data_IF_996419544576
#
_entry.id   IF_996419544576
#
_cell.length_a   1.000
_cell.length_b   1.000
_cell.length_c   1.000
_cell.angle_alpha   90.00
_cell.angle_beta   90.00
_cell.angle_gamma   90.00
#
_symmetry.space_group_name_H-M   'P 1'
#
loop_
_entity.id
_entity.type
_entity.pdbx_description
1 polymer ?
#
# COMPACT_ATOMS: atom_id res chain seq x y z
N UNK A 1 50.52 -44.89 22.19
CA UNK A 1 48.94 -44.57 22.50
C UNK A 1 49.10 -43.25 23.26
N UNK A 2 48.22 -42.28 22.50
CA UNK A 2 48.05 -40.51 23.20
C UNK A 2 46.34 -40.68 22.37
N UNK A 3 45.55 -40.29 23.38
CA UNK A 3 43.97 -40.54 23.71
C UNK A 3 43.57 -39.09 23.37
N UNK A 4 43.12 -38.50 21.80
CA UNK A 4 42.37 -37.52 21.54
C UNK A 4 41.23 -37.64 22.63
N UNK A 5 41.00 -36.06 23.41
CA UNK A 5 40.32 -36.00 23.97
C UNK A 5 39.05 -34.91 23.25
N UNK A 6 38.09 -35.67 23.05
CA UNK A 6 36.66 -34.23 22.14
C UNK A 6 36.62 -32.72 22.78
N UNK A 7 36.61 -32.24 21.32
CA UNK A 7 36.22 -30.93 21.67
C UNK A 7 34.71 -30.80 20.56
N UNK A 8 33.49 -31.50 20.90
CA UNK A 8 32.65 -31.79 21.08
C UNK A 8 31.32 -30.95 21.53
N UNK A 9 31.91 -30.28 22.78
CA UNK A 9 30.83 -29.95 23.54
C UNK A 9 30.31 -28.40 23.56
N UNK A 10 31.12 -27.77 22.56
CA UNK A 10 31.03 -26.26 22.69
C UNK A 10 30.10 -25.78 21.07
N UNK A 11 30.29 -26.74 20.18
CA UNK A 11 29.35 -26.09 19.34
C UNK A 11 27.76 -27.16 19.27
N UNK A 12 27.38 -27.74 19.93
CA UNK A 12 26.33 -28.63 19.77
C UNK A 12 25.64 -27.34 21.11
N UNK A 13 26.80 -26.68 22.38
CA UNK A 13 25.36 -25.87 22.50
C UNK A 13 25.40 -24.51 21.66
N UNK A 14 25.98 -24.20 20.97
CA UNK A 14 26.00 -22.65 19.87
C UNK A 14 24.74 -23.03 18.85
N UNK A 15 24.71 -24.76 18.41
CA UNK A 15 22.84 -25.05 17.13
C UNK A 15 22.03 -25.30 18.23
N UNK A 16 21.98 -25.80 19.18
CA UNK A 16 20.94 -25.51 20.18
C UNK A 16 20.51 -24.20 20.71
N UNK A 17 21.52 -23.57 21.13
CA UNK A 17 20.91 -21.90 21.49
C UNK A 17 20.47 -21.53 20.42
N UNK A 18 20.83 -21.31 19.01
CA UNK A 18 20.35 -20.89 17.71
C UNK A 18 18.76 -21.17 17.54
N UNK A 19 19.01 -22.74 17.55
CA UNK A 19 17.30 -23.57 17.80
C UNK A 19 16.73 -23.13 18.84
N UNK A 20 17.01 -23.13 19.63
CA UNK A 20 16.27 -22.35 21.32
C UNK A 20 15.78 -21.14 20.77
N UNK A 21 16.36 -20.21 20.27
CA UNK A 21 16.47 -18.47 19.48
C UNK A 21 15.17 -18.86 18.66
N UNK A 22 15.10 -19.61 17.67
CA UNK A 22 14.32 -19.35 16.92
C UNK A 22 12.43 -20.56 17.28
N UNK A 23 13.26 -21.45 18.36
CA UNK A 23 12.24 -21.64 19.03
C UNK A 23 11.42 -20.77 19.57
N UNK A 24 12.05 -20.27 20.42
CA UNK A 24 11.49 -18.73 21.42
C UNK A 24 10.96 -18.20 20.20
N UNK A 25 11.14 -17.77 19.03
CA UNK A 25 11.09 -16.68 18.04
C UNK A 25 9.45 -17.30 17.99
N UNK A 26 9.45 -18.30 17.10
CA UNK A 26 8.68 -18.93 17.18
C UNK A 26 7.32 -19.15 18.09
N UNK A 27 7.43 -19.35 19.60
CA UNK A 27 6.99 -19.78 20.45
C UNK A 27 6.26 -18.23 21.12
N UNK A 28 6.83 -17.07 20.96
CA UNK A 28 6.52 -16.00 20.66
C UNK A 28 5.55 -15.73 19.26
N UNK A 29 5.55 -15.98 18.45
CA UNK A 29 4.65 -16.12 17.01
C UNK A 29 3.71 -16.61 17.67
N UNK A 30 3.98 -18.13 18.17
CA UNK A 30 2.33 -18.84 18.22
C UNK A 30 1.50 -18.53 19.26
N UNK A 31 2.87 -18.09 20.52
CA UNK A 31 1.84 -17.75 21.63
C UNK A 31 1.00 -16.23 22.07
N UNK A 32 1.73 -15.74 21.20
CA UNK A 32 0.72 -14.44 20.40
C UNK A 32 -0.10 -15.40 18.70
N UNK A 33 -0.79 -15.84 18.89
CA UNK A 33 -2.04 -15.32 18.82
C UNK A 33 -2.03 -14.13 18.61
N UNK A 34 -1.23 -13.29 17.20
CA UNK A 34 -0.82 -12.58 16.52
C UNK A 34 -2.53 -11.18 16.23
N UNK A 35 -2.58 -10.71 18.16
CA UNK A 35 -3.66 -9.59 17.82
C UNK A 35 -3.18 -8.15 17.90
N UNK A 36 -2.31 -7.79 16.34
CA UNK A 36 -1.48 -7.11 16.07
C UNK A 36 -1.08 -6.53 15.02
N UNK A 37 -0.50 -7.35 13.50
CA UNK A 37 1.18 -6.93 13.25
C UNK A 37 1.39 -7.25 12.02
N UNK A 38 -0.03 -7.51 10.95
CA UNK A 38 0.32 -7.11 9.43
C UNK A 38 -0.73 -5.54 9.40
N UNK A 39 -0.49 -5.24 10.25
CA UNK A 39 -1.10 -3.34 10.58
C UNK A 39 0.17 -2.74 10.86
N UNK A 40 0.42 -1.70 10.67
CA UNK A 40 0.79 -0.19 10.78
C UNK A 40 0.35 -0.25 12.23
N UNK A 41 0.75 -1.02 13.69
CA UNK A 41 -0.63 -0.16 14.46
C UNK A 41 0.38 0.58 15.09
N UNK A 42 -0.34 1.46 15.99
CA UNK A 42 0.34 2.45 16.47
C UNK A 42 0.83 2.03 18.02
N UNK A 43 1.77 1.26 18.35
CA UNK A 43 2.78 1.09 19.59
C UNK A 43 1.89 2.13 20.65
N UNK A 44 1.33 2.07 21.25
CA UNK A 44 1.18 2.76 22.93
C UNK A 44 2.13 2.49 23.73
N UNK A 45 3.10 3.23 24.31
CA UNK A 45 3.78 3.46 25.30
C UNK A 45 3.14 2.82 26.50
N UNK A 46 3.51 1.64 26.67
CA UNK A 46 3.39 1.47 28.20
C UNK A 46 3.54 2.08 29.56
N UNK A 47 2.73 2.79 29.37
CA UNK A 47 2.25 3.37 31.18
C UNK A 47 1.12 2.56 31.49
N UNK A 48 1.16 1.51 31.94
CA UNK A 48 0.68 0.68 33.67
C UNK A 48 -0.50 1.64 33.60
N UNK A 49 -1.71 1.68 33.48
CA UNK A 49 -2.47 1.48 34.64
C UNK A 49 -3.90 0.93 33.10
N UNK A 50 -4.43 -0.30 33.63
CA UNK A 50 -5.41 -0.98 32.68
C UNK A 50 -6.82 -0.16 33.43
N UNK A 51 -7.15 0.95 32.49
CA UNK A 51 -8.13 1.32 32.70
C UNK A 51 -9.18 0.80 31.31
N UNK A 52 -10.36 0.54 31.57
CA UNK A 52 -11.26 -0.12 30.32
C UNK A 52 -11.12 0.77 29.10
N UNK A 53 -10.45 0.25 28.16
CA UNK A 53 -10.27 0.98 26.72
C UNK A 53 -11.81 0.38 26.16
N UNK A 54 -12.56 1.42 26.51
CA UNK A 54 -13.44 1.64 25.38
C UNK A 54 -13.20 1.25 23.78
N UNK A 55 -13.43 0.14 23.22
CA UNK A 55 -13.61 -0.31 21.85
C UNK A 55 -13.39 0.80 20.92
N UNK A 56 -14.69 1.58 21.18
CA UNK A 56 -15.03 2.65 20.45
C UNK A 56 -14.03 4.06 20.11
N UNK A 57 -12.63 3.71 20.90
CA UNK A 57 -11.71 4.73 21.27
C UNK A 57 -9.93 4.17 19.97
N UNK A 58 -10.07 3.27 19.06
CA UNK A 58 -9.62 2.58 18.73
C UNK A 58 -9.54 3.25 17.27
N UNK A 59 -8.61 4.08 16.88
CA UNK A 59 -8.26 4.65 15.61
C UNK A 59 -8.34 3.52 14.65
N UNK A 60 -9.13 3.37 13.52
CA UNK A 60 -8.89 2.43 12.11
C UNK A 60 -7.77 2.41 11.72
N UNK A 61 -6.75 1.20 11.22
CA UNK A 61 -5.33 1.38 11.21
C UNK A 61 -5.40 2.36 9.87
N UNK A 62 -3.97 2.63 9.87
CA UNK A 62 -3.73 3.06 7.95
C UNK A 62 -3.81 2.11 7.03
N UNK A 63 -2.82 0.90 7.41
CA UNK A 63 -2.82 0.00 6.49
C UNK A 63 -2.98 -1.48 6.74
N UNK A 64 -3.72 -2.10 5.75
CA UNK A 64 -3.79 -3.53 6.40
C UNK A 64 -3.59 -4.11 5.63
N UNK A 65 -2.91 -5.51 5.54
CA UNK A 65 -2.39 -6.20 4.00
C UNK A 65 -2.64 -7.96 4.31
N UNK A 66 -3.46 -8.56 3.16
CA UNK A 66 -3.35 -9.74 3.08
C UNK A 66 -2.63 -10.30 2.03
N UNK A 67 -1.57 -11.65 2.36
CA UNK A 67 -1.15 -12.32 1.07
C UNK A 67 -0.71 -13.31 1.24
N UNK A 68 -1.02 -14.15 0.12
CA UNK A 68 -1.26 -15.82 -0.18
C UNK A 68 -0.15 -16.15 -1.27
N UNK A 69 0.10 -17.25 -1.31
CA UNK A 69 1.05 -18.21 -2.45
C UNK A 69 0.18 -19.40 -2.93
N UNK A 70 -0.19 -19.14 -4.23
CA UNK A 70 -1.20 -20.38 -4.30
C UNK A 70 -0.13 -21.11 -5.60
N UNK A 71 0.30 -22.07 -5.32
CA UNK A 71 1.02 -22.84 -5.73
C UNK A 71 0.61 -24.12 -6.92
N UNK A 72 1.47 -24.20 -7.68
CA UNK A 72 0.61 -25.58 -8.35
C UNK A 72 0.47 -26.64 -7.97
N UNK A 73 -0.26 -27.58 -8.09
CA UNK A 73 -0.59 -29.07 -6.99
C UNK A 73 0.83 -29.71 -7.07
N UNK A 74 1.33 -29.73 -8.57
CA UNK A 74 2.95 -30.52 -8.92
C UNK A 74 4.06 -29.82 -8.23
N UNK A 75 3.67 -28.68 -7.45
CA UNK A 75 5.26 -27.75 -6.78
C UNK A 75 4.71 -28.11 -5.81
N UNK A 76 6.13 -28.83 -4.44
CA UNK A 76 5.97 -29.09 -2.89
C UNK A 76 7.17 -27.78 -2.62
N UNK A 77 6.36 -26.90 -2.00
CA UNK A 77 6.92 -26.19 -1.35
C UNK A 77 7.91 -26.58 0.10
N UNK A 78 9.45 -26.31 -0.04
CA UNK A 78 9.87 -26.42 0.78
C UNK A 78 9.02 -25.60 2.42
N UNK A 79 9.32 -27.12 3.44
CA UNK A 79 9.05 -26.63 4.72
C UNK A 79 9.74 -25.28 5.31
N UNK A 80 10.86 -25.24 5.30
CA UNK A 80 11.59 -23.95 5.95
C UNK A 80 11.03 -22.85 5.09
N UNK A 81 11.29 -22.81 3.81
CA UNK A 81 10.62 -21.66 2.89
C UNK A 81 9.02 -21.37 3.09
N UNK A 82 8.23 -22.02 3.59
CA UNK A 82 7.32 -22.18 3.95
C UNK A 82 6.94 -21.18 5.50
N UNK A 83 7.80 -22.23 5.81
CA UNK A 83 7.63 -20.99 7.46
C UNK A 83 8.10 -19.73 7.39
N UNK A 84 9.53 -19.43 6.23
CA UNK A 84 10.07 -18.42 6.67
C UNK A 84 9.24 -17.15 5.43
N UNK A 85 8.54 -17.75 4.45
CA UNK A 85 7.65 -16.97 3.80
C UNK A 85 5.99 -16.38 4.93
N UNK A 86 5.95 -17.09 6.08
CA UNK A 86 4.84 -17.35 6.52
C UNK A 86 5.02 -16.06 7.67
N UNK A 87 6.48 -16.45 8.41
CA UNK A 87 7.39 -15.71 9.75
C UNK A 87 7.53 -14.18 9.24
N UNK A 88 8.06 -13.98 8.24
CA UNK A 88 8.94 -13.00 7.78
C UNK A 88 7.95 -11.57 6.82
N UNK A 89 7.08 -12.62 6.17
CA UNK A 89 6.21 -11.64 5.15
C UNK A 89 4.68 -11.96 5.05
N UNK A 90 4.21 -12.74 5.97
CA UNK A 90 2.99 -13.01 6.44
C UNK A 90 2.22 -13.89 5.07
N UNK A 91 2.78 -14.76 4.22
CA UNK A 91 2.39 -15.23 2.74
C UNK A 91 2.02 -16.79 3.34
N UNK A 92 0.51 -17.05 2.93
CA UNK A 92 0.31 -18.61 3.14
C UNK A 92 0.67 -18.76 2.11
N UNK A 93 0.95 -20.09 2.08
CA UNK A 93 0.92 -20.71 0.78
C UNK A 93 0.13 -21.74 0.36
N UNK A 94 -0.53 -21.89 -0.44
CA UNK A 94 -1.87 -22.98 -0.38
C UNK A 94 -1.59 -23.63 -1.88
N UNK A 95 -1.55 -25.13 -1.82
CA UNK A 95 -1.58 -25.98 -3.40
C UNK A 95 -2.90 -25.85 -4.02
N UNK A 96 -2.89 -25.49 -5.29
CA UNK A 96 -4.37 -25.09 -6.36
C UNK A 96 -4.22 -25.62 -7.87
N UNK A 97 -4.85 -26.54 -8.06
CA UNK A 97 -4.84 -26.77 -9.56
C UNK A 97 -5.04 -25.76 -10.62
N UNK A 98 -3.89 -25.62 -10.59
CA UNK A 98 -3.58 -24.08 -12.02
C UNK A 98 -3.26 -24.62 -13.42
N UNK A 99 -3.70 -25.87 -13.32
CA UNK A 99 -3.92 -26.07 -15.04
C UNK A 99 -5.24 -26.07 -15.26
N UNK A 100 -6.46 -26.15 -14.13
CA UNK A 100 -7.98 -25.81 -14.74
C UNK A 100 -7.72 -24.44 -14.56
N UNK A 101 -7.63 -23.84 -15.01
CA UNK A 101 -7.62 -22.57 -15.10
C UNK A 101 -9.21 -21.84 -14.41
N UNK A 102 -10.43 -22.02 -14.79
CA UNK A 102 -11.92 -21.24 -14.54
C UNK A 102 -11.38 -21.52 -12.88
N UNK A 103 -11.68 -23.30 -12.49
CA UNK A 103 -11.63 -23.17 -11.20
C UNK A 103 -10.38 -22.82 -10.33
N UNK A 104 -9.07 -22.70 -10.78
CA UNK A 104 -7.96 -21.61 -10.16
C UNK A 104 -8.56 -20.43 -9.86
N UNK A 105 -9.02 -19.81 -10.70
CA UNK A 105 -9.52 -17.77 -11.14
C UNK A 105 -10.63 -17.74 -10.41
N UNK A 106 -11.63 -19.23 -10.38
CA UNK A 106 -12.88 -18.97 -8.94
C UNK A 106 -12.43 -18.70 -7.67
N UNK A 107 -11.50 -19.90 -7.51
CA UNK A 107 -10.77 -19.80 -6.15
C UNK A 107 -9.95 -18.95 -5.48
N UNK A 108 -9.23 -18.45 -6.79
CA UNK A 108 -8.36 -17.07 -6.00
C UNK A 108 -9.42 -15.90 -5.99
N UNK A 109 -10.61 -15.69 -6.82
CA UNK A 109 -11.30 -14.84 -6.58
C UNK A 109 -12.07 -14.80 -5.36
N UNK A 110 -12.39 -15.79 -5.08
CA UNK A 110 -13.37 -15.73 -4.00
C UNK A 110 -12.45 -16.03 -2.59
N UNK A 111 -11.03 -16.23 -2.42
CA UNK A 111 -10.32 -15.71 -1.57
C UNK A 111 -9.49 -14.29 -1.56
N UNK A 112 -9.79 -13.85 -2.91
CA UNK A 112 -9.57 -12.27 -3.26
C UNK A 112 -10.86 -10.93 -2.20
N UNK A 113 -11.88 -11.78 -2.43
CA UNK A 113 -13.21 -11.44 -2.52
C UNK A 113 -13.64 -11.29 -0.92
N UNK A 114 -13.21 -12.35 -0.30
CA UNK A 114 -13.08 -12.48 1.11
C UNK A 114 -12.04 -11.31 1.80
N UNK A 115 -11.05 -11.22 1.40
CA UNK A 115 -9.94 -10.47 2.05
C UNK A 115 -10.41 -8.83 2.00
N UNK A 116 -10.88 -8.16 1.02
CA UNK A 116 -11.42 -7.52 1.12
C UNK A 116 -12.44 -6.74 2.23
N UNK A 117 -13.32 -7.71 2.12
CA UNK A 117 -14.33 -7.70 2.95
C UNK A 117 -13.60 -7.81 4.45
N UNK A 118 -12.73 -8.61 4.78
CA UNK A 118 -12.04 -8.30 6.29
C UNK A 118 -11.26 -7.23 6.53
N UNK A 119 -10.59 -6.33 5.52
CA UNK A 119 -10.22 -5.45 5.09
C UNK A 119 -11.09 -3.92 5.47
N UNK A 120 -11.94 -3.90 4.27
CA UNK A 120 -13.07 -3.16 4.54
C UNK A 120 -13.58 -3.17 6.48
N UNK A 121 -14.06 -4.46 6.89
CA UNK A 121 -14.46 -4.80 8.31
C UNK A 121 -13.37 -3.85 9.18
N UNK A 122 -11.95 -4.83 9.07
CA UNK A 122 -10.85 -3.96 9.98
C UNK A 122 -10.76 -2.06 9.90
N UNK A 123 -10.94 -1.45 8.93
CA UNK A 123 -10.55 -0.37 8.58
C UNK A 123 -11.58 0.22 8.77
N UNK A 124 -12.80 -0.44 9.17
CA UNK A 124 -13.82 0.68 9.82
C UNK A 124 -14.68 1.19 8.23
N UNK A 125 -14.82 0.69 6.76
CA UNK A 125 -15.10 1.06 6.05
C UNK A 125 -16.21 0.35 5.67
N UNK A 126 -17.56 1.31 4.74
CA UNK A 126 -18.52 0.75 4.43
C UNK A 126 -17.89 -0.65 3.16
N UNK A 127 -18.69 -1.95 3.45
CA UNK A 127 -18.62 -2.83 2.64
C UNK A 127 -19.01 -2.26 1.34
N UNK A 128 -18.38 -1.51 0.20
CA UNK A 128 -18.69 -1.35 -0.96
C UNK A 128 -18.75 -2.74 -1.92
N UNK A 129 -19.98 -2.45 -2.62
CA UNK A 129 -20.05 -3.61 -3.89
C UNK A 129 -19.04 -3.93 -5.01
N UNK A 130 -17.52 -2.90 -4.78
CA UNK A 130 -17.30 -2.48 -6.36
C UNK A 130 -16.64 -4.13 -6.26
N UNK A 131 -16.83 -4.28 -7.75
CA UNK A 131 -16.49 -5.83 -7.97
C UNK A 131 -14.80 -5.66 -8.35
N UNK A 132 -14.32 -6.72 -7.88
CA UNK A 132 -13.01 -6.55 -8.29
C UNK A 132 -12.95 -6.94 -10.14
N UNK A 133 -11.63 -6.54 -10.69
CA UNK A 133 -11.49 -6.80 -12.34
C UNK A 133 -11.22 -8.36 -11.86
N UNK A 134 -11.67 -8.66 -13.42
CA UNK A 134 -12.06 -10.40 -13.66
C UNK A 134 -10.49 -11.01 -13.63
N UNK A 135 -10.10 -12.34 -12.95
CA UNK A 135 -8.61 -12.45 -12.75
C UNK A 135 -8.59 -13.50 -14.30
N UNK A 136 -7.51 -12.43 -15.37
CA UNK A 136 -6.87 -13.26 -16.30
C UNK A 136 -5.77 -14.02 -15.80
N UNK A 137 -5.38 -13.63 -14.35
CA UNK A 137 -3.69 -13.84 -14.24
C UNK A 137 -3.55 -15.53 -14.47
N UNK A 138 -4.17 -16.59 -14.83
CA UNK A 138 -3.92 -17.83 -14.01
C UNK A 138 -3.65 -18.47 -15.90
N UNK A 139 -2.71 -18.96 -16.35
CA UNK A 139 -2.74 -19.62 -17.46
C UNK A 139 -2.06 -21.24 -17.48
N UNK A 140 -2.06 -21.81 -18.59
CA UNK A 140 -1.75 -23.26 -18.50
C UNK A 140 0.10 -23.37 -17.92
N UNK A 141 0.69 -21.74 -18.14
CA UNK A 141 2.51 -22.26 -18.04
C UNK A 141 2.44 -21.58 -16.79
N UNK A 142 1.37 -21.22 -15.75
CA UNK A 142 1.24 -20.62 -14.51
C UNK A 142 1.75 -21.53 -13.12
N UNK A 143 2.27 -21.63 -12.41
CA UNK A 143 3.57 -22.50 -11.77
C UNK A 143 2.99 -21.97 -10.35
N UNK A 144 2.74 -20.73 -10.06
CA UNK A 144 2.73 -19.59 -8.35
C UNK A 144 2.21 -18.60 -9.08
N UNK A 145 1.51 -17.90 -8.13
CA UNK A 145 0.44 -16.92 -8.31
C UNK A 145 0.75 -16.57 -6.55
N UNK A 146 1.68 -15.05 -6.98
CA UNK A 146 1.62 -14.52 -5.71
C UNK A 146 0.84 -13.32 -5.53
N UNK A 147 0.07 -13.28 -4.22
CA UNK A 147 -0.97 -11.83 -4.41
C UNK A 147 -0.91 -11.31 -3.39
N UNK A 148 -1.12 -9.74 -3.23
CA UNK A 148 -0.85 -9.05 -2.02
C UNK A 148 -2.43 -8.42 -2.40
N UNK A 149 -3.01 -8.16 -1.03
CA UNK A 149 -4.31 -7.19 -1.18
C UNK A 149 -4.24 -6.15 -0.24
N UNK A 150 -4.14 -5.22 -0.47
CA UNK A 150 -3.81 -3.60 0.79
C UNK A 150 -4.99 -2.41 0.85
N UNK A 151 -5.54 -2.65 2.04
CA UNK A 151 -6.61 -2.06 1.92
C UNK A 151 -5.12 -0.45 2.80
N UNK A 152 -5.54 0.58 2.49
CA UNK A 152 -5.15 1.98 2.59
C UNK A 152 -6.23 2.89 3.02
N UNK A 153 -6.29 3.11 3.94
CA UNK A 153 -7.38 4.32 4.57
C UNK A 153 -6.62 5.60 5.11
N UNK A 154 -6.42 6.89 4.64
CA UNK A 154 -5.90 7.74 5.73
C UNK A 154 -6.76 8.24 6.81
N UNK A 155 -5.97 8.20 7.59
CA UNK A 155 -6.23 8.70 8.80
C UNK A 155 -6.33 10.52 8.74
N UNK A 156 -7.18 11.26 8.50
CA UNK A 156 -6.71 12.46 8.60
C UNK A 156 -6.47 13.05 10.04
N UNK A 157 -5.73 13.96 10.77
CA UNK A 157 -5.91 14.95 11.45
C UNK A 157 -7.68 14.84 12.19
N UNK A 158 -7.52 14.65 13.41
CA UNK A 158 -8.86 14.96 14.03
C UNK A 158 -9.46 16.03 13.63
N UNK A 159 -10.86 16.02 13.18
CA UNK A 159 -11.84 17.43 12.70
C UNK A 159 -11.71 18.08 11.81
N UNK A 160 -10.40 17.52 10.61
CA UNK A 160 -9.95 18.29 9.55
C UNK A 160 -11.04 17.97 8.57
N UNK A 161 -11.74 16.59 8.53
CA UNK A 161 -12.42 16.75 7.06
C UNK A 161 -14.08 16.47 7.96
N UNK A 162 -15.13 17.19 8.52
CA UNK A 162 -15.98 16.73 9.28
C UNK A 162 -17.20 16.57 8.39
N UNK A 163 -18.12 15.25 8.35
CA UNK A 163 -19.04 14.92 6.98
C UNK A 163 -20.11 16.02 7.34
N UNK A 164 -20.40 17.26 8.27
CA UNK A 164 -21.09 17.99 7.64
C UNK A 164 -20.81 18.71 6.61
N UNK A 165 -19.74 19.22 6.33
CA UNK A 165 -19.25 19.82 5.27
C UNK A 165 -18.60 19.42 4.01
N UNK A 166 -18.64 18.19 3.98
CA UNK A 166 -19.09 17.16 2.39
C UNK A 166 -19.83 17.62 1.66
N UNK A 167 -19.78 17.65 0.06
CA UNK A 167 -20.66 18.42 -0.90
C UNK A 167 -20.44 18.01 -1.99
N UNK A 168 -21.26 17.49 -2.87
CA UNK A 168 -21.27 17.81 -3.60
C UNK A 168 -20.52 18.73 -5.65
N UNK A 169 -19.11 18.21 -5.73
CA UNK A 169 -18.47 18.87 -6.71
C UNK A 169 -18.36 18.58 -8.09
N UNK A 170 -18.25 18.97 -9.01
CA UNK A 170 -17.54 18.51 -10.37
C UNK A 170 -16.06 18.31 -9.85
N UNK A 171 -16.09 17.12 -10.79
CA UNK A 171 -14.20 16.96 -11.25
C UNK A 171 -13.90 17.13 -12.50
N UNK A 172 -13.02 17.24 -12.54
CA UNK A 172 -12.48 17.71 -14.49
C UNK A 172 -12.02 16.69 -14.26
N UNK A 173 -12.26 15.38 -15.29
CA UNK A 173 -10.92 14.49 -16.07
C UNK A 173 -10.20 15.25 -17.20
N UNK A 174 -10.78 15.80 -17.76
CA UNK A 174 -10.02 16.80 -18.62
C UNK A 174 -11.29 18.09 -19.11
N UNK A 175 -10.49 18.98 -19.89
CA UNK A 175 -11.18 20.19 -20.77
C UNK A 175 -12.42 19.81 -21.31
N UNK A 176 -13.31 19.11 -21.25
CA UNK A 176 -14.49 18.62 -21.81
C UNK A 176 -15.04 17.51 -20.83
N UNK A 177 -14.57 17.03 -20.11
CA UNK A 177 -15.17 15.85 -19.32
C UNK A 177 -14.92 16.35 -18.10
N UNK A 178 -16.37 16.16 -17.00
CA UNK A 178 -16.29 16.04 -15.60
C UNK A 178 -17.34 15.11 -15.28
N UNK A 179 -17.36 14.93 -13.84
CA UNK A 179 -17.89 13.75 -13.12
C UNK A 179 -18.27 14.95 -12.30
N UNK A 180 -20.00 14.47 -11.79
CA UNK A 180 -20.09 15.37 -9.82
C UNK A 180 -20.01 14.03 -8.94
N UNK A 181 -18.83 14.43 -8.12
CA UNK A 181 -18.47 13.58 -6.73
C UNK A 181 -18.56 14.18 -5.46
N UNK A 182 -18.53 13.01 -4.64
CA UNK A 182 -18.56 14.07 -3.32
C UNK A 182 -17.42 14.32 -2.62
N UNK A 183 -16.84 15.62 -2.91
CA UNK A 183 -15.58 16.42 -2.05
C UNK A 183 -15.94 16.91 -0.77
N UNK A 184 -14.85 15.95 0.26
CA UNK A 184 -14.40 16.65 1.68
C UNK A 184 -13.77 17.68 1.40
N UNK A 185 -14.20 18.71 2.26
CA UNK A 185 -14.09 20.14 2.61
C UNK A 185 -13.44 20.43 4.26
N UNK A 186 -12.20 20.67 4.11
CA UNK A 186 -11.86 21.14 5.59
C UNK A 186 -12.49 22.11 6.41
N UNK A 187 -11.92 21.90 8.28
CA UNK A 187 -12.05 23.29 8.18
C UNK A 187 -10.81 23.91 7.75
N UNK A 188 -10.95 25.62 8.26
CA UNK A 188 -9.68 26.11 7.48
C UNK A 188 -8.51 26.12 8.86
N UNK A 189 -7.57 25.85 7.94
CA UNK A 189 -6.23 25.59 9.08
C UNK A 189 -4.99 25.97 7.99
N UNK A 190 -3.78 25.80 8.69
CA UNK A 190 -2.63 25.89 8.28
C UNK A 190 -1.84 24.27 8.17
N UNK A 191 -1.77 24.63 6.69
CA UNK A 191 -1.00 23.88 5.88
C UNK A 191 0.68 24.38 4.89
N UNK A 192 1.22 23.27 4.49
CA UNK A 192 2.39 23.59 4.20
C UNK A 192 2.07 23.42 2.58
N UNK A 193 2.41 24.31 2.13
CA UNK A 193 1.94 24.54 0.59
C UNK A 193 3.44 24.88 -0.16
N UNK A 194 3.60 24.08 -0.95
CA UNK A 194 4.74 24.05 -2.20
C UNK A 194 4.13 24.58 -3.25
N UNK A 195 4.44 26.11 -3.85
CA UNK A 195 4.38 26.83 -5.36
C UNK A 195 5.31 26.17 -5.75
N UNK A 196 5.24 25.79 -7.16
CA UNK A 196 6.30 25.51 -8.25
C UNK A 196 5.90 25.95 -9.75
N UNK A 197 6.27 26.29 -10.79
CA UNK A 197 5.71 26.70 -11.80
C UNK A 197 5.25 25.51 -12.58
N UNK A 198 4.93 24.31 -12.23
CA UNK A 198 4.65 23.32 -13.12
C UNK A 198 2.99 23.05 -11.92
N UNK A 199 3.13 22.68 -11.08
CA UNK A 199 1.88 22.33 -9.82
C UNK A 199 2.01 23.23 -8.80
N UNK A 200 1.38 22.87 -7.73
CA UNK A 200 1.09 23.19 -6.59
C UNK A 200 0.63 22.09 -5.69
N UNK A 201 1.70 22.08 -4.49
CA UNK A 201 1.16 20.57 -3.52
C UNK A 201 0.82 21.31 -2.34
N UNK A 202 0.30 20.59 -1.53
CA UNK A 202 -0.05 20.87 0.14
C UNK A 202 0.54 19.25 0.79
N UNK A 203 1.21 19.63 1.57
CA UNK A 203 1.09 18.94 2.71
C UNK A 203 0.08 17.86 4.22
N UNK A 204 -0.63 17.65 3.70
CA UNK A 204 -1.73 17.16 4.61
C UNK A 204 -1.57 16.58 5.65
N UNK A 205 -1.38 16.73 6.88
CA UNK A 205 -1.07 16.28 8.40
C UNK A 205 -1.85 15.03 8.37
N UNK A 206 -1.35 13.73 8.97
CA UNK A 206 -2.00 12.37 9.29
C UNK A 206 -2.47 12.94 10.90
N UNK A 207 -3.49 12.34 11.05
CA UNK A 207 -3.92 11.31 12.74
C UNK A 207 -2.61 11.57 13.81
N UNK A 208 -2.76 12.25 14.95
CA UNK A 208 -1.90 12.64 15.65
C UNK A 208 -2.06 11.28 16.78
N UNK A 209 -2.33 9.94 16.48
CA UNK A 209 -2.30 8.72 16.63
C UNK A 209 -1.56 7.96 16.01
N UNK A 210 -0.55 8.76 14.95
CA UNK A 210 0.61 8.46 14.07
C UNK A 210 2.08 8.91 14.90
N UNK A 211 1.63 9.70 15.88
CA UNK A 211 3.30 10.43 16.72
C UNK A 211 3.72 9.18 16.69
N UNK A 212 3.88 8.14 17.24
CA UNK A 212 5.25 7.43 17.76
C UNK A 212 5.68 6.67 16.66
N UNK A 213 5.10 6.70 15.29
CA UNK A 213 6.23 6.45 14.05
C UNK A 213 6.64 7.68 13.03
N UNK A 214 6.97 8.84 14.36
CA UNK A 214 7.46 10.12 13.66
C UNK A 214 6.51 10.85 12.89
N UNK A 215 4.88 10.69 12.92
CA UNK A 215 3.92 11.36 12.31
C UNK A 215 4.07 11.24 10.55
N UNK A 216 3.24 11.83 10.10
CA UNK A 216 2.92 11.65 8.79
C UNK A 216 2.17 12.42 8.19
N UNK A 217 2.45 12.58 6.76
CA UNK A 217 1.78 13.50 5.86
C UNK A 217 1.25 12.59 4.40
N UNK A 218 0.09 13.06 3.84
CA UNK A 218 -0.34 13.06 2.52
C UNK A 218 0.39 14.19 1.92
N UNK A 219 0.65 13.99 0.79
CA UNK A 219 1.56 15.04 0.10
C UNK A 219 0.12 15.15 -1.10
N UNK A 220 -0.40 16.30 -1.85
CA UNK A 220 -1.41 16.09 -2.31
C UNK A 220 -0.60 17.24 -3.63
N UNK A 221 -0.60 16.42 -4.69
CA UNK A 221 -0.06 17.53 -5.91
C UNK A 221 -1.17 18.12 -6.56
N UNK A 222 -1.36 19.03 -7.07
CA UNK A 222 -2.13 19.51 -8.34
C UNK A 222 -1.76 20.23 -9.66
N UNK A 223 -1.18 19.51 -10.06
CA UNK A 223 -0.61 20.52 -11.47
C UNK A 223 -1.45 21.94 -11.94
N UNK A 224 -0.61 22.96 -12.44
CA UNK A 224 -1.54 24.29 -12.91
C UNK A 224 -2.61 23.69 -13.88
N UNK A 225 -2.07 22.77 -14.57
CA UNK A 225 -2.24 22.62 -16.27
C UNK A 225 -2.63 21.19 -16.05
N UNK A 226 -4.14 20.60 -16.68
CA UNK A 226 -4.28 19.21 -16.75
C UNK A 226 -3.22 18.05 -17.49
N UNK A 227 -2.32 19.20 -18.69
CA UNK A 227 -1.35 18.41 -19.65
C UNK A 227 -0.25 18.00 -18.95
N UNK A 228 0.13 18.91 -18.07
CA UNK A 228 1.48 18.48 -17.12
C UNK A 228 1.32 17.18 -16.08
N UNK A 229 0.41 16.81 -15.81
CA UNK A 229 0.27 15.74 -15.15
C UNK A 229 1.19 14.78 -15.09
N UNK A 230 1.52 14.29 -16.65
CA UNK A 230 2.38 13.05 -16.59
C UNK A 230 4.06 13.84 -16.52
N UNK A 231 4.49 14.95 -16.76
CA UNK A 231 5.69 15.22 -16.85
C UNK A 231 5.83 15.61 -15.34
N UNK A 232 5.26 16.30 -14.30
CA UNK A 232 5.25 16.42 -13.18
C UNK A 232 5.34 14.75 -11.99
N UNK A 233 4.56 14.17 -12.65
CA UNK A 233 4.82 12.93 -12.32
C UNK A 233 6.08 11.83 -12.75
N UNK A 234 6.62 11.95 -13.94
CA UNK A 234 7.98 11.65 -14.25
C UNK A 234 9.26 12.41 -13.90
N UNK A 235 9.37 13.90 -13.12
CA UNK A 235 10.15 14.10 -12.82
C UNK A 235 9.42 14.13 -10.89
N UNK A 236 8.77 13.92 -10.84
CA UNK A 236 8.74 13.42 -9.22
C UNK A 236 9.36 11.67 -8.68
N UNK A 237 8.95 10.57 -9.46
CA UNK A 237 9.03 9.34 -9.62
C UNK A 237 10.00 9.18 -10.02
N UNK A 238 10.81 9.60 -11.16
CA UNK A 238 11.77 9.46 -11.52
C UNK A 238 13.27 8.55 -10.74
N UNK A 239 13.10 9.12 -9.60
CA UNK A 239 14.53 8.46 -8.62
C UNK A 239 13.99 9.01 -7.08
N UNK A 240 14.46 7.84 -6.44
CA UNK A 240 14.33 8.14 -4.81
C UNK A 240 14.94 9.36 -4.67
N UNK A 241 16.08 9.97 -4.93
CA UNK A 241 16.73 10.78 -4.75
C UNK A 241 15.14 12.54 -4.74
N UNK A 242 15.16 12.50 -6.27
CA UNK A 242 13.97 13.39 -6.25
C UNK A 242 13.15 13.72 -5.77
N UNK A 243 12.33 12.04 -4.98
CA UNK A 243 10.88 12.00 -4.49
C UNK A 243 11.46 12.51 -2.63
N UNK A 244 12.47 12.05 -2.42
CA UNK A 244 12.60 12.15 -1.07
C UNK A 244 12.57 14.08 -1.09
N UNK A 245 13.57 14.61 -1.76
CA UNK A 245 13.85 15.71 -1.96
C UNK A 245 12.95 16.91 -2.30
N UNK A 246 11.47 16.59 -3.08
CA UNK A 246 10.31 16.60 -3.06
C UNK A 246 9.80 16.91 -1.48
N UNK A 247 9.54 15.70 -0.91
CA UNK A 247 8.69 15.38 0.19
C UNK A 247 9.48 16.09 1.23
N UNK A 248 10.89 16.14 1.09
CA UNK A 248 11.54 17.80 2.22
C UNK A 248 10.98 18.89 1.95
N UNK A 249 11.11 19.18 0.48
CA UNK A 249 10.48 20.43 0.26
C UNK A 249 9.20 21.08 0.66
N UNK A 250 8.00 19.63 -0.06
CA UNK A 250 6.85 19.92 0.39
C UNK A 250 6.54 19.74 1.68
N UNK A 251 7.22 19.25 3.04
CA UNK A 251 7.27 19.27 4.17
C UNK A 251 7.54 20.57 4.94
N UNK A 252 8.51 21.40 4.12
CA UNK A 252 9.46 22.69 4.78
C UNK A 252 8.59 23.68 3.90
N UNK A 253 7.48 23.60 3.40
CA UNK A 253 7.54 24.90 2.26
C UNK A 253 6.35 25.74 3.26
N UNK A 254 6.12 27.26 2.41
CA UNK A 254 5.56 27.63 3.64
C UNK A 254 3.86 27.64 4.29
N UNK A 255 3.75 27.56 5.21
CA UNK A 255 2.94 27.41 5.97
C UNK A 255 1.45 28.90 5.45
N UNK A 256 0.28 28.22 4.80
CA UNK A 256 -0.64 29.03 4.43
C UNK A 256 -1.93 29.14 4.83
N UNK A 257 -2.73 29.33 5.20
CA UNK A 257 -3.93 28.89 6.01
C UNK A 257 -5.01 29.04 4.80
N UNK A 258 -5.55 27.87 4.87
CA UNK A 258 -6.53 27.74 3.72
C UNK A 258 -7.33 26.91 3.95
N UNK A 259 -8.22 26.42 2.89
CA UNK A 259 -9.44 25.50 3.32
C UNK A 259 -9.27 24.46 1.89
N UNK A 260 -9.25 22.82 2.21
CA UNK A 260 -9.38 21.99 1.59
C UNK A 260 -10.10 21.15 0.68
N UNK A 261 -10.39 21.21 -0.46
CA UNK A 261 -11.65 20.69 -1.14
C UNK A 261 -10.76 19.44 -1.70
N UNK A 262 -10.89 17.95 -1.16
CA UNK A 262 -10.70 16.77 -1.95
C UNK A 262 -11.36 15.59 -2.16
N UNK A 263 -11.47 15.05 -3.55
CA UNK A 263 -12.56 13.88 -3.40
C UNK A 263 -12.64 13.21 -2.53
N UNK A 264 -13.53 12.49 -2.22
CA UNK A 264 -13.96 11.30 -1.06
C UNK A 264 -13.58 10.33 -2.19
N UNK A 265 -12.71 9.34 -2.04
CA UNK A 265 -12.08 8.14 -2.63
C UNK A 265 -12.33 7.07 -1.79
N UNK A 266 -12.63 6.07 -2.63
CA UNK A 266 -13.16 4.78 -2.73
C UNK A 266 -12.51 3.85 -3.89
N UNK A 267 -11.54 3.84 -4.18
CA UNK A 267 -10.59 3.20 -5.64
C UNK A 267 -10.26 2.21 -5.54
N UNK A 268 -10.63 0.67 -6.35
CA UNK A 268 -9.41 -0.08 -6.11
C UNK A 268 -8.46 0.15 -7.60
N UNK A 269 -7.01 -0.24 -7.25
CA UNK A 269 -5.92 -0.09 -7.62
C UNK A 269 -5.49 -1.30 -7.80
N UNK A 270 -4.94 -2.17 -9.15
CA UNK A 270 -4.45 -3.49 -9.24
C UNK A 270 -3.57 -3.27 -10.15
N UNK A 271 -2.50 -4.22 -9.72
CA UNK A 271 -1.11 -4.03 -10.69
C UNK A 271 -0.95 -5.79 -10.53
N UNK A 272 -0.43 -5.87 -11.77
CA UNK A 272 -0.03 -7.22 -12.59
C UNK A 272 1.93 -7.05 -13.11
N UNK A 273 2.60 -8.28 -12.25
CA UNK A 273 4.10 -8.51 -12.69
C UNK A 273 3.67 -9.97 -13.97
N UNK A 274 4.04 -10.13 -14.70
CA UNK A 274 4.59 -11.44 -14.75
C UNK A 274 6.49 -11.47 -14.77
N UNK A 275 6.74 -12.45 -13.93
CA UNK A 275 7.84 -12.81 -13.84
C UNK A 275 8.18 -14.18 -14.89
N UNK A 276 8.87 -14.06 -16.02
CA UNK A 276 9.39 -14.73 -17.10
C UNK A 276 10.03 -15.95 -16.07
N UNK A 277 10.22 -16.89 -15.25
CA UNK A 277 11.47 -17.78 -14.90
C UNK A 277 11.94 -18.15 -16.20
N UNK A 278 13.35 -16.96 -15.95
CA UNK A 278 14.28 -17.14 -17.33
C UNK A 278 14.98 -19.21 -17.00
N UNK A 279 14.74 -19.89 -18.41
CA UNK A 279 14.98 -20.78 -18.23
C UNK A 279 16.38 -20.93 -18.27
N UNK A 280 17.51 -21.56 -17.02
CA UNK A 280 18.13 -21.70 -17.16
C UNK A 280 18.55 -22.63 -17.74
N UNK A 281 19.36 -21.93 -18.87
CA UNK A 281 20.06 -23.27 -19.94
C UNK A 281 20.47 -24.53 -19.08
N UNK A 282 19.40 -25.58 -19.91
CA UNK A 282 20.07 -27.34 -19.36
C UNK A 282 21.78 -27.32 -19.52
N UNK A 283 22.18 -26.46 -20.17
CA UNK A 283 23.80 -26.35 -20.38
C UNK A 283 24.84 -25.48 -20.02
N UNK A 284 24.09 -24.79 -18.58
CA UNK A 284 25.21 -23.80 -18.01
C UNK A 284 25.03 -24.83 -17.31
N UNK A 285 26.38 -24.98 -16.53
CA UNK A 285 26.66 -25.77 -15.90
C UNK A 285 27.23 -24.56 -14.98
N UNK A 286 26.28 -24.51 -13.78
CA UNK A 286 26.67 -23.66 -12.20
C UNK A 286 27.95 -24.22 -12.10
N UNK A 287 29.20 -23.52 -12.37
CA UNK A 287 30.37 -24.03 -11.69
C UNK A 287 30.21 -23.49 -10.24
N UNK A 288 29.89 -23.97 -9.40
CA UNK A 288 30.31 -23.81 -7.89
C UNK A 288 31.20 -23.47 -7.58
N UNK A 289 30.33 -21.86 -7.56
CA UNK A 289 31.25 -21.01 -6.48
C UNK A 289 30.54 -19.86 -5.98
N UNK A 290 29.53 -20.73 -5.63
CA UNK A 290 28.14 -19.99 -4.58
C UNK A 290 28.06 -20.99 -3.24
N UNK A 291 28.52 -20.14 -2.18
CA UNK A 291 28.00 -20.71 -1.16
C UNK A 291 26.96 -21.87 -0.66
N UNK A 292 27.41 -23.03 0.15
CA UNK A 292 26.09 -23.82 0.14
C UNK A 292 25.51 -23.75 0.86
N UNK A 293 24.81 -22.48 1.07
CA UNK A 293 23.74 -22.48 2.20
C UNK A 293 22.81 -21.65 2.05
N UNK A 294 22.81 -21.41 0.26
CA UNK A 294 21.39 -21.00 -0.34
C UNK A 294 20.91 -21.74 -0.96
N UNK A 295 20.11 -22.81 -1.38
CA UNK A 295 19.30 -23.42 -2.33
C UNK A 295 18.39 -22.75 -3.17
N UNK A 296 19.05 -22.22 -3.93
CA UNK A 296 18.33 -21.26 -5.30
C UNK A 296 17.87 -22.08 -5.72
N UNK A 297 16.29 -22.57 -5.23
CA UNK A 297 15.45 -23.76 -5.97
C UNK A 297 14.99 -22.86 -7.16
N UNK A 298 15.29 -22.88 -8.44
CA UNK A 298 14.67 -22.04 -9.58
C UNK A 298 13.49 -23.07 -10.00
N UNK A 299 12.11 -22.16 -10.38
CA UNK A 299 11.42 -22.50 -10.86
C UNK A 299 11.46 -23.61 -12.16
N UNK A 300 11.53 -24.67 -12.51
CA UNK A 300 11.95 -25.01 -13.34
C UNK A 300 10.35 -25.28 -14.68
N UNK A 301 10.64 -24.53 -15.60
CA UNK A 301 9.78 -24.58 -17.04
C UNK A 301 8.09 -24.27 -16.90
N UNK A 302 7.93 -22.76 -15.75
CA UNK A 302 6.49 -22.32 -15.54
C UNK A 302 7.08 -20.69 -15.15
N UNK A 303 5.37 -19.70 -15.36
CA UNK A 303 5.98 -18.36 -14.90
C UNK A 303 5.25 -18.49 -13.31
N UNK A 304 5.54 -17.67 -12.89
CA UNK A 304 5.29 -16.87 -11.61
C UNK A 304 4.43 -15.63 -11.91
N UNK A 305 3.32 -15.36 -11.18
CA UNK A 305 2.34 -14.38 -11.68
C UNK A 305 2.13 -13.93 -10.33
N UNK A 306 2.95 -12.49 -10.52
CA UNK A 306 2.96 -11.43 -9.16
C UNK A 306 1.44 -10.85 -9.56
N UNK A 307 0.44 -10.30 -8.01
CA UNK A 307 -0.49 -9.66 -8.46
C UNK A 307 -0.77 -8.83 -7.26
N UNK A 308 -0.78 -6.92 -7.28
CA UNK A 308 -1.51 -6.54 -6.36
C UNK A 308 -2.10 -5.93 -6.00
N UNK A 309 -3.61 -5.83 -5.57
CA UNK A 309 -4.91 -5.18 -5.33
C UNK A 309 -4.31 -4.05 -4.23
N UNK A 310 -4.80 -2.90 -4.43
CA UNK A 310 -4.67 -1.85 -3.47
C UNK A 310 -5.96 -1.06 -3.44
N UNK A 311 -6.84 -0.82 -2.44
CA UNK A 311 -8.14 -0.43 -2.38
C UNK A 311 -7.40 1.33 -1.34
N UNK A 312 -7.71 2.12 -1.96
CA UNK A 312 -7.46 3.31 -1.03
C UNK A 312 -8.80 4.17 -1.35
N UNK A 313 -8.60 4.98 0.13
CA UNK A 313 -10.06 5.15 0.69
C UNK A 313 -9.52 6.87 1.27
N UNK A 314 -10.25 7.94 0.70
CA UNK A 314 -10.21 9.03 1.61
C UNK A 314 -11.95 9.66 2.16
N UNK A 315 -12.00 9.38 3.21
CA UNK A 315 -13.45 9.76 3.71
C UNK A 315 -13.17 10.46 4.54
N UNK A 316 -14.53 11.28 5.44
CA UNK A 316 -14.32 12.21 6.48
C UNK A 316 -13.71 11.29 7.77
N UNK A 317 -13.97 12.38 8.73
CA UNK A 317 -13.29 11.85 9.96
C UNK A 317 -14.29 11.23 10.44
N UNK A 318 -14.25 9.64 10.67
CA UNK A 318 -15.35 9.16 11.52
C UNK A 318 -15.69 9.41 13.14
N UNK A 319 -14.59 10.47 13.67
CA UNK A 319 -15.22 10.89 15.43
C UNK A 319 -15.67 12.36 14.68
N UNK A 320 -17.26 12.24 15.67
CA UNK A 320 -17.40 13.81 15.46
C UNK A 320 -16.36 14.50 16.35
N UNK A 321 -16.71 15.91 15.78
CA UNK A 321 -15.69 16.95 15.96
C UNK A 321 -15.79 16.70 17.75
N UNK A 322 -14.51 16.90 17.99
CA UNK A 322 -14.25 17.02 19.49
C UNK A 322 -14.57 18.15 19.79
N UNK A 323 -16.14 18.61 20.46
CA UNK A 323 -16.45 19.88 21.08
C UNK A 323 -15.45 20.57 22.16
N UNK A 324 -14.55 21.32 21.56
CA UNK A 324 -14.01 21.65 22.14
C UNK A 324 -14.86 22.70 23.76
N UNK A 325 -13.84 22.15 24.61
CA UNK A 325 -14.18 22.96 26.19
C UNK A 325 -14.73 24.20 25.75
N UNK A 326 -15.57 24.40 26.08
CA UNK A 326 -16.25 25.61 26.14
C UNK A 326 -15.69 27.10 26.48
N UNK A 327 -14.32 26.33 27.00
CA UNK A 327 -13.63 27.95 28.01
C UNK A 327 -12.57 28.78 27.79
N UNK A 328 -12.19 28.03 26.15
CA UNK A 328 -11.43 28.93 25.26
C UNK A 328 -11.91 29.16 23.77
N UNK A 329 -12.65 29.92 23.80
CA UNK A 329 -13.30 31.09 22.78
C UNK A 329 -12.37 31.96 22.42
N UNK A 330 -11.46 31.72 21.32
CA UNK A 330 -11.00 33.12 21.01
C UNK A 330 -11.73 34.02 20.37
N UNK A 331 -12.76 35.48 21.05
CA UNK A 331 -13.41 36.16 20.92
C UNK A 331 -13.08 37.17 19.05
N UNK A 332 -13.36 36.77 18.41
CA UNK A 332 -13.60 38.04 17.41
C UNK A 332 -14.08 37.19 15.91
N UNK A 333 -15.65 37.22 15.86
CA UNK A 333 -15.99 38.32 14.90
C UNK A 333 -14.85 38.94 13.93
N UNK A 334 -14.51 38.17 12.95
CA UNK A 334 -14.42 39.18 11.49
C UNK A 334 -14.89 38.11 10.87
N UNK A 335 -15.81 38.65 10.01
CA UNK A 335 -16.47 38.40 8.72
C UNK A 335 -15.27 38.66 7.47
N UNK A 336 -15.44 36.94 7.02
CA UNK A 336 -14.92 37.52 5.39
C UNK A 336 -13.78 37.70 5.08
N UNK A 337 -12.77 36.84 5.50
CA UNK A 337 -11.45 36.93 4.64
C UNK A 337 -11.79 35.41 3.82
N UNK A 338 -12.19 35.63 2.86
CA UNK A 338 -12.38 34.31 1.47
C UNK A 338 -11.08 33.67 1.90
N UNK A 339 -10.63 32.65 2.63
CA UNK A 339 -9.53 31.77 2.69
C UNK A 339 -9.74 31.16 1.64
N UNK A 340 -8.62 31.38 0.43
CA UNK A 340 -8.06 30.57 -0.94
C UNK A 340 -8.52 29.87 -0.26
N UNK A 341 -9.33 28.64 -1.25
CA UNK A 341 -9.62 26.91 -1.23
C UNK A 341 -8.66 26.33 -2.37
N UNK A 342 -7.90 25.68 -1.80
CA UNK A 342 -6.92 24.34 -2.26
C UNK A 342 -7.57 23.55 -2.88
N UNK A 343 -8.33 23.87 -3.89
CA UNK A 343 -9.71 22.46 -5.02
C UNK A 343 -8.58 21.55 -5.75
N UNK A 344 -8.83 19.84 -5.05
CA UNK A 344 -8.23 19.11 -6.14
C UNK A 344 -9.35 18.14 -6.98
N UNK A 345 -9.64 18.78 -7.91
CA UNK A 345 -10.89 19.01 -8.73
C UNK A 345 -10.61 18.81 -9.84
N UNK A 346 -8.95 18.25 -10.29
CA UNK A 346 -8.47 17.91 -11.52
C UNK A 346 -7.62 16.72 -11.31
N UNK A 347 -7.47 15.78 -12.49
CA UNK A 347 -6.27 14.70 -11.97
C UNK A 347 -5.35 15.17 -11.10
N UNK A 348 -4.54 14.41 -10.39
CA UNK A 348 -3.59 14.55 -9.29
C UNK A 348 -2.72 13.65 -9.05
N UNK A 349 -1.77 13.73 -8.39
CA UNK A 349 -0.58 12.86 -7.76
C UNK A 349 -0.55 13.29 -6.14
N UNK A 350 -0.29 12.07 -5.86
CA UNK A 350 -0.61 11.68 -4.40
C UNK A 350 1.04 11.01 -3.81
N UNK A 351 1.13 11.31 -2.19
CA UNK A 351 2.76 10.72 -2.02
C UNK A 351 1.72 10.34 -0.23
N UNK A 352 2.02 9.19 0.08
CA UNK A 352 2.16 9.01 1.55
C UNK A 352 3.29 8.84 1.88
N UNK A 353 3.61 10.15 3.26
CA UNK A 353 5.09 9.66 3.84
C UNK A 353 4.54 9.32 5.18
N UNK A 354 5.48 8.44 5.89
CA UNK A 354 5.45 8.54 7.14
C UNK A 354 7.23 8.74 7.33
N UNK A 355 7.07 9.99 8.17
CA UNK A 355 8.28 10.54 8.22
C UNK A 355 9.26 10.79 7.10
N UNK A 356 10.19 10.26 6.94
CA UNK A 356 11.02 9.34 5.79
C UNK A 356 10.91 8.86 4.75
N UNK A 357 9.59 7.74 4.85
CA UNK A 357 9.66 6.28 4.35
C UNK A 357 8.49 7.05 3.71
N UNK A 358 8.33 6.38 2.20
CA UNK A 358 7.44 6.62 1.08
C UNK A 358 6.42 4.88 1.54
N UNK A 359 5.24 5.42 1.88
CA UNK A 359 4.45 3.69 1.71
C UNK A 359 3.25 3.86 0.77
N UNK A 360 3.05 4.84 0.21
CA UNK A 360 1.97 4.78 -0.87
C UNK A 360 2.83 6.25 -2.26
N UNK A 361 2.57 6.17 -3.06
CA UNK A 361 2.25 6.91 -3.79
C UNK A 361 1.20 6.64 -5.51
N UNK A 362 0.81 7.52 -5.92
CA UNK A 362 0.07 6.96 -7.39
C UNK A 362 -0.68 8.57 -8.48
N UNK A 363 -1.09 8.39 -9.25
CA UNK A 363 -2.06 9.68 -9.50
C UNK A 363 -3.29 8.88 -9.56
N UNK A 364 -4.11 10.14 -9.56
CA UNK A 364 -5.87 9.71 -9.32
C UNK A 364 -6.24 10.63 -10.43
N UNK A 365 -6.61 10.19 -11.74
CA UNK A 365 -7.23 10.57 -13.11
C UNK A 365 -8.74 10.70 -12.93
N UNK A 366 -9.23 9.56 -11.94
CA UNK A 366 -10.59 9.78 -12.32
C UNK A 366 -11.26 8.74 -10.61
N UNK A 367 -11.79 10.06 -10.10
CA UNK A 367 -12.09 9.70 -8.42
C UNK A 367 -13.22 8.80 -8.30
N UNK A 368 -14.25 8.33 -9.16
CA UNK A 368 -15.26 7.51 -9.52
C UNK A 368 -14.67 5.98 -9.05
N UNK A 369 -13.86 5.44 -9.79
CA UNK A 369 -13.26 4.20 -10.11
C UNK A 369 -13.90 3.21 -11.10
N UNK A 370 -13.35 3.26 -11.89
CA UNK A 370 -14.01 2.61 -13.53
C UNK A 370 -12.94 2.67 -14.64
N UNK A 371 -12.16 1.36 -15.17
CA UNK A 371 -11.34 1.04 -15.99
C UNK A 371 -12.71 1.85 -17.57
N UNK A 372 -12.74 2.65 -18.16
CA UNK A 372 -12.62 3.06 -19.16
C UNK A 372 -10.94 2.63 -19.35
N UNK A 373 -10.91 1.35 -19.69
CA UNK A 373 -9.70 0.80 -20.24
C UNK A 373 -9.65 1.22 -22.06
N UNK A 374 -9.07 2.54 -22.11
CA UNK A 374 -9.38 3.23 -23.89
C UNK A 374 -7.97 2.30 -23.72
N UNK A 375 -8.49 1.25 -24.49
CA UNK A 375 -7.89 -0.06 -25.53
C UNK A 375 -7.36 1.30 -26.57
N UNK A 376 -5.81 1.48 -26.57
CA UNK A 376 -5.65 2.37 -28.01
C UNK A 376 -6.02 1.55 -29.25
N UNK A 377 -6.51 2.27 -30.18
CA UNK A 377 -6.83 1.53 -31.21
C UNK A 377 -5.47 1.36 -31.94
N UNK A 378 -5.48 0.21 -32.01
CA UNK A 378 -4.39 -0.60 -32.58
C UNK A 378 -4.80 -0.63 -34.53
N UNK A 379 -5.03 -0.09 -35.00
CA UNK A 379 -4.75 0.11 -36.57
C UNK A 379 -3.82 -0.87 -36.85
N UNK A 380 -4.44 -1.83 -37.22
CA UNK A 380 -3.86 -3.20 -37.45
C UNK A 380 -2.44 -3.51 -38.61
N UNK A 381 -1.69 -4.31 -37.55
CA UNK A 381 -0.72 -5.22 -38.27
C UNK A 381 -0.32 -6.28 -37.41
N UNK A 382 -1.04 -7.51 -37.91
CA UNK A 382 -0.41 -9.09 -37.36
C UNK A 382 0.42 -8.97 -37.30
N UNK A 383 1.27 -8.81 -35.66
CA UNK A 383 2.45 -9.50 -35.31
C UNK A 383 2.51 -9.53 -34.05
N UNK A 384 2.14 -10.72 -33.08
CA UNK A 384 2.56 -10.34 -31.54
C UNK A 384 3.17 -9.26 -31.00
N UNK A 385 3.21 -8.73 -30.94
CA UNK A 385 4.48 -7.19 -30.00
C UNK A 385 4.02 -7.96 -28.63
N UNK A 386 5.94 -7.91 -28.39
CA UNK A 386 6.30 -8.38 -27.37
C UNK A 386 5.51 -7.62 -25.62
N UNK A 387 5.13 -7.71 -25.05
CA UNK A 387 4.94 -6.42 -23.85
C UNK A 387 6.39 -6.04 -23.00
N UNK A 388 6.39 -4.85 -23.49
CA UNK A 388 7.51 -3.80 -22.86
C UNK A 388 7.74 -4.17 -21.51
N UNK A 389 9.14 -4.31 -21.17
CA UNK A 389 9.25 -4.46 -19.82
C UNK A 389 9.25 -3.64 -18.59
N UNK A 390 8.52 -3.88 -18.14
CA UNK A 390 8.45 -2.77 -16.75
C UNK A 390 9.75 -1.74 -16.83
N UNK A 391 8.80 -0.58 -16.33
CA UNK A 391 9.96 0.27 -15.73
C UNK A 391 11.10 0.32 -15.15
N UNK A 392 12.32 0.53 -15.26
CA UNK A 392 13.96 0.29 -14.47
C UNK A 392 13.52 0.65 -12.80
N UNK A 393 12.61 1.56 -12.74
CA UNK A 393 12.54 2.38 -11.67
C UNK A 393 11.72 1.35 -10.54
N UNK A 394 10.59 0.75 -10.83
CA UNK A 394 9.73 -0.32 -10.39
C UNK A 394 10.50 -1.29 -10.06
N UNK A 395 11.86 -1.77 -10.41
CA UNK A 395 12.54 -3.17 -9.97
C UNK A 395 13.35 -2.42 -9.08
N UNK A 396 13.65 -1.71 -8.15
CA UNK A 396 14.47 -1.42 -7.02
C UNK A 396 13.39 -0.84 -5.74
N UNK A 397 12.28 -1.40 -5.81
CA UNK A 397 11.66 -0.93 -4.50
C UNK A 397 11.18 -2.09 -3.87
N UNK A 398 12.04 -3.49 -4.48
CA UNK A 398 11.78 -4.40 -3.62
C UNK A 398 13.14 -5.52 -4.23
N UNK A 399 14.53 -4.93 -3.36
CA UNK A 399 15.86 -5.32 -3.46
C UNK A 399 16.27 -5.55 -1.72
#
# INVERSE_FOLDING_TARGET
MAVLIQATGVLARSAEHQQRIEEVRCYVLSATSRLSESVLRVPRRRKTHRHLVNPLLVDPPLMETRRRIFADMDLQADVNYTRRAFCWYDFEITNLNLANQESAATSIQDWMSTQVKAIQSHLAIPIDSHTMPKNDIVSTKTKAVVLSTIGLNIPWREDLFPATKTRTHDFHLNAKEKVTIPMLRSIPGNFNILQTQLFVSVAVPLSRNLSHIGGGSLILVRPHNHSLIEQIRDDLFQTSVQLHAFMENAKNAKLINTTLVVPRLSLPISQEWISRATQVNKNQSLTQEGNQDEANMILLGGTVQVRQDVWLYFQENTRPPHVPDSTLRPSAANESLESEEFHLDVPFLFVLALDIDVVAFGQVSNPQGGSKITSVPTKGTNKPTEPSPAPSWLQSIFG
#
